data_IF_055078546575
#
_entry.id   IF_055078546575
#
_cell.length_a   1.000
_cell.length_b   1.000
_cell.length_c   1.000
_cell.angle_alpha   90.00
_cell.angle_beta   90.00
_cell.angle_gamma   90.00
#
_symmetry.space_group_name_H-M   'P 1'
#
loop_
_entity.id
_entity.type
_entity.pdbx_description
1 polymer ?
#
# COMPACT_ATOMS: atom_id res chain seq x y z
N UNK A 1 -18.44 3.20 5.52
CA UNK A 1 -17.42 2.45 5.61
C UNK A 1 -16.54 1.39 4.71
N UNK A 2 -17.43 1.15 3.42
CA UNK A 2 -16.73 0.63 2.41
C UNK A 2 -15.56 1.41 1.72
N UNK A 3 -15.78 2.33 1.62
CA UNK A 3 -14.76 3.36 0.64
C UNK A 3 -13.42 3.87 1.74
N UNK A 4 -13.73 3.81 2.98
CA UNK A 4 -12.32 3.96 3.62
C UNK A 4 -11.60 2.71 3.75
N UNK A 5 -12.51 1.28 3.62
CA UNK A 5 -12.00 -0.11 3.56
C UNK A 5 -10.95 -0.35 1.88
N UNK A 6 -11.66 -0.01 1.27
CA UNK A 6 -10.96 0.20 0.09
C UNK A 6 -9.57 0.67 -0.36
N UNK A 7 -9.78 2.05 0.22
CA UNK A 7 -9.12 2.98 0.29
C UNK A 7 -7.54 2.42 1.11
N UNK A 8 -7.72 1.88 2.03
CA UNK A 8 -6.96 1.32 3.12
C UNK A 8 -6.28 -0.27 2.20
N UNK A 9 -7.20 -0.66 1.40
CA UNK A 9 -7.11 -2.11 0.67
C UNK A 9 -6.16 -1.49 -0.40
N UNK A 10 -6.06 -0.52 -1.04
CA UNK A 10 -5.06 0.17 -2.09
C UNK A 10 -4.24 0.20 -1.65
N UNK A 11 -4.19 1.16 -0.14
CA UNK A 11 -2.70 1.63 0.09
C UNK A 11 -1.93 0.29 0.33
N UNK A 12 -2.85 -1.03 1.05
CA UNK A 12 -1.73 -2.40 1.01
C UNK A 12 -1.38 -3.12 0.07
N UNK A 13 -1.91 -2.88 -1.08
CA UNK A 13 -1.58 -3.58 -2.17
C UNK A 13 -0.21 -2.94 -2.85
N UNK A 14 -0.47 -1.69 -2.48
CA UNK A 14 0.56 -0.76 -3.28
C UNK A 14 1.84 -1.15 -2.33
N UNK A 15 1.79 -1.33 -1.17
CA UNK A 15 3.01 -2.06 -0.11
C UNK A 15 2.31 -2.57 0.70
N UNK A 16 2.73 -4.07 0.80
CA UNK A 16 2.67 -5.21 1.62
C UNK A 16 2.74 -5.19 3.12
N UNK A 17 4.17 -4.48 2.84
CA UNK A 17 4.55 -4.01 4.71
C UNK A 17 4.29 -3.22 5.07
N UNK A 18 3.33 -2.16 4.52
CA UNK A 18 2.20 -0.94 5.47
C UNK A 18 1.73 -1.50 6.74
N UNK A 19 2.14 -0.48 7.84
CA UNK A 19 1.55 -0.89 8.87
C UNK A 19 0.01 -0.73 8.97
N UNK A 20 -0.72 -1.06 9.89
CA UNK A 20 -1.79 -0.60 9.96
C UNK A 20 -2.30 1.16 10.10
N UNK A 21 -0.90 1.60 11.53
CA UNK A 21 -0.84 2.54 11.61
C UNK A 21 -0.49 3.50 10.54
N UNK A 22 0.68 3.46 9.67
CA UNK A 22 0.78 4.18 8.62
C UNK A 22 -0.27 4.32 7.68
N UNK A 23 -0.89 2.96 7.55
CA UNK A 23 -2.46 3.61 6.24
C UNK A 23 -3.36 4.08 7.30
N UNK A 24 -3.60 4.51 8.45
CA UNK A 24 -4.13 5.58 9.04
C UNK A 24 -3.79 7.02 9.01
N UNK A 25 -2.21 7.09 9.48
CA UNK A 25 -1.72 8.09 9.29
C UNK A 25 -1.73 8.98 7.68
N UNK A 26 -1.61 7.80 6.12
CA UNK A 26 -2.34 8.12 5.08
C UNK A 26 -3.86 8.62 4.87
N UNK A 27 -4.53 8.13 5.60
CA UNK A 27 -6.09 8.37 4.84
C UNK A 27 -6.17 9.52 6.17
N UNK A 28 -5.72 9.76 7.05
CA UNK A 28 -5.64 10.91 7.96
C UNK A 28 -4.94 12.11 7.38
N UNK A 29 -4.00 12.04 6.46
CA UNK A 29 -3.18 12.94 5.78
C UNK A 29 -3.89 13.31 4.15
N UNK A 30 -4.39 12.59 4.12
CA UNK A 30 -5.42 12.56 2.79
C UNK A 30 -6.87 13.18 2.57
N UNK A 31 -7.29 13.53 4.08
CA UNK A 31 -8.42 14.05 4.19
C UNK A 31 -9.55 12.82 4.33
N UNK A 32 -9.42 11.83 3.86
CA UNK A 32 -10.31 11.40 4.41
C UNK A 32 -11.10 10.74 5.42
N UNK A 33 -10.05 10.77 6.57
CA UNK A 33 -10.61 10.90 7.99
C UNK A 33 -9.78 11.83 8.98
N UNK A 34 -10.90 12.55 9.87
CA UNK A 34 -9.79 13.20 10.92
C UNK A 34 -9.27 12.49 11.58
N UNK A 35 -8.68 13.21 12.34
CA UNK A 35 -7.54 12.19 13.12
C UNK A 35 -8.11 11.73 14.41
N UNK A 36 -7.33 10.57 14.65
CA UNK A 36 -7.65 9.90 15.69
C UNK A 36 -9.60 9.08 15.93
N UNK A 37 -10.06 9.77 14.86
CA UNK A 37 -11.23 9.00 14.44
C UNK A 37 -11.43 7.22 14.37
N UNK A 38 -10.43 6.66 13.19
CA UNK A 38 -10.10 6.06 13.07
C UNK A 38 -9.49 5.24 14.43
N UNK A 39 -9.78 4.21 14.86
CA UNK A 39 -9.05 3.40 15.57
C UNK A 39 -8.18 2.60 15.05
N UNK A 40 -7.18 2.27 15.50
CA UNK A 40 -6.74 0.97 14.63
C UNK A 40 -7.04 -0.77 14.83
N UNK A 41 -7.47 -1.35 16.00
CA UNK A 41 -8.25 -2.64 15.83
C UNK A 41 -9.30 -2.43 15.33
N UNK A 42 -10.02 -1.45 14.79
CA UNK A 42 -11.06 -1.16 13.68
C UNK A 42 -10.90 -1.95 12.54
N UNK A 43 -9.89 -0.96 11.95
CA UNK A 43 -9.05 -0.56 10.56
C UNK A 43 -8.65 -2.30 10.59
N UNK A 44 -7.92 -3.01 11.53
CA UNK A 44 -7.06 -4.58 11.45
C UNK A 44 -8.18 -5.13 11.54
N UNK A 45 -9.19 -5.15 11.72
CA UNK A 45 -10.75 -6.28 11.85
C UNK A 45 -10.57 -6.27 10.36
N UNK A 46 -11.32 -5.16 9.73
CA UNK A 46 -11.86 -4.76 8.37
C UNK A 46 -10.98 -5.30 7.95
N UNK A 47 -9.40 -4.98 7.27
CA UNK A 47 -8.61 -5.60 6.53
C UNK A 47 -8.33 -7.24 6.74
N UNK A 48 -8.32 -7.60 7.60
CA UNK A 48 -8.61 -8.87 8.39
C UNK A 48 -9.39 -10.03 7.28
N UNK A 49 -10.85 -9.35 7.55
CA UNK A 49 -11.89 -9.46 7.64
C UNK A 49 -12.34 -9.73 5.22
N UNK A 50 -11.24 -8.74 4.94
CA UNK A 50 -11.00 -8.58 3.77
C UNK A 50 -10.06 -9.29 3.04
N UNK A 51 -9.30 -10.28 3.88
CA UNK A 51 -8.00 -11.09 3.02
C UNK A 51 -7.08 -10.21 2.79
N UNK A 52 -6.77 -9.20 3.87
CA UNK A 52 -5.84 -7.97 3.71
C UNK A 52 -4.64 -8.59 4.74
N UNK A 53 -5.09 -9.20 6.17
CA UNK A 53 -4.14 -9.26 6.77
C UNK A 53 -2.55 -9.76 6.43
N UNK A 54 -2.23 -9.70 7.87
CA UNK A 54 -0.46 -9.73 7.66
C UNK A 54 -0.65 -11.21 7.12
N UNK A 55 -0.98 -12.00 7.70
CA UNK A 55 -0.39 -13.70 7.14
C UNK A 55 -0.70 -13.66 5.51
N UNK A 56 -1.89 -13.29 5.19
CA UNK A 56 -2.02 -13.03 3.70
C UNK A 56 -1.52 -11.86 2.64
N UNK A 57 -0.96 -11.11 3.11
CA UNK A 57 0.12 -10.43 2.48
C UNK A 57 1.59 -11.04 2.26
N UNK A 58 1.43 -12.20 3.20
CA UNK A 58 3.20 -12.74 2.88
C UNK A 58 3.25 -13.91 1.61
N UNK A 59 2.17 -14.49 1.72
CA UNK A 59 1.42 -14.66 0.15
C UNK A 59 2.08 -14.02 -1.29
N UNK A 60 1.88 -12.87 -0.85
CA UNK A 60 1.71 -11.59 -1.96
C UNK A 60 3.05 -11.49 -2.59
N UNK A 61 4.03 -11.54 -1.38
CA UNK A 61 5.79 -10.93 -1.87
C UNK A 61 6.26 -12.11 -2.48
N UNK A 62 5.90 -13.48 -1.60
CA UNK A 62 6.46 -14.73 -2.61
C UNK A 62 6.00 -14.95 -3.67
N UNK A 63 4.85 -15.02 -4.19
CA UNK A 63 4.25 -14.45 -5.47
C UNK A 63 5.36 -13.49 -6.79
N UNK A 64 5.73 -12.60 -6.35
CA UNK A 64 6.27 -11.25 -7.31
C UNK A 64 7.64 -11.45 -7.08
N UNK A 65 8.32 -12.21 -6.73
CA UNK A 65 10.01 -12.71 -6.20
C UNK A 65 10.11 -12.78 -7.47
N UNK A 66 9.43 -13.78 -8.50
CA UNK A 66 9.95 -14.74 -9.95
C UNK A 66 9.97 -13.54 -11.19
N UNK A 67 9.38 -12.63 -11.08
CA UNK A 67 9.47 -11.40 -12.10
C UNK A 67 11.01 -10.64 -12.35
N UNK A 68 11.03 -10.46 -14.01
CA UNK A 68 12.63 -9.42 -13.93
C UNK A 68 12.36 -8.25 -13.14
N UNK A 69 13.51 -7.99 -12.62
CA UNK A 69 13.47 -7.22 -10.79
C UNK A 69 14.13 -5.80 -11.61
N UNK A 70 14.78 -5.88 -12.44
CA UNK A 70 15.09 -4.77 -12.66
C UNK A 70 14.23 -3.62 -12.94
N UNK A 71 13.05 -3.18 -13.58
CA UNK A 71 12.37 -2.03 -13.58
C UNK A 71 11.10 -1.91 -12.69
N UNK A 72 10.53 -3.59 -12.15
CA UNK A 72 9.92 -3.14 -11.16
C UNK A 72 9.78 -2.94 -9.87
N UNK A 73 10.01 -1.84 -9.62
CA UNK A 73 10.41 -1.05 -8.33
C UNK A 73 8.59 -1.28 -7.40
N UNK A 74 8.58 -1.61 -6.32
CA UNK A 74 7.53 -1.67 -5.06
C UNK A 74 7.44 -0.49 -4.85
N UNK A 75 7.58 0.58 -5.09
CA UNK A 75 6.94 1.47 -4.43
C UNK A 75 7.16 2.85 -6.11
N UNK A 76 5.90 3.31 -5.74
CA UNK A 76 6.47 5.05 -6.97
C UNK A 76 7.14 5.81 -6.18
N UNK A 77 7.64 6.66 -7.42
CA UNK A 77 8.81 6.96 -7.32
C UNK A 77 10.66 6.49 -7.23
N UNK A 78 10.58 5.66 -6.94
CA UNK A 78 11.27 4.31 -6.44
C UNK A 78 12.15 4.06 -7.92
N UNK A 79 11.87 4.19 -9.20
CA UNK A 79 12.79 4.01 -10.37
C UNK A 79 12.44 5.26 -10.67
N UNK A 80 12.90 6.42 -11.44
CA UNK A 80 12.73 7.27 -11.94
C UNK A 80 13.89 7.03 -12.82
N UNK A 81 13.49 6.78 -14.76
CA UNK A 81 14.55 6.83 -15.64
C UNK A 81 14.38 8.05 -16.37
N UNK A 82 15.44 8.57 -16.26
CA UNK A 82 15.41 9.28 -17.86
C UNK A 82 16.19 9.18 -18.66
N UNK A 83 15.44 9.15 -19.84
CA UNK A 83 16.08 8.82 -20.93
C UNK A 83 16.38 10.19 -21.74
N UNK A 84 17.70 10.13 -22.29
CA UNK A 84 18.49 11.42 -23.01
C UNK A 84 18.79 11.03 -24.19
N UNK A 85 18.15 12.14 -25.19
CA UNK A 85 18.43 11.73 -26.69
C UNK A 85 20.02 12.91 -26.90
N UNK A 86 20.96 12.65 -27.18
CA UNK A 86 21.84 13.63 -27.56
C UNK A 86 21.11 14.15 -29.03
N UNK A 87 21.33 16.03 -29.00
CA UNK A 87 21.05 16.77 -30.21
C UNK A 87 22.56 16.88 -30.78
N UNK A 88 22.21 17.56 -32.01
CA UNK A 88 23.29 17.51 -33.23
C UNK A 88 24.46 18.50 -32.26
#
# INVERSE_FOLDING_TARGET
FDFLLEQAIQLRKEVPERSVAQIIFILEAEGFVAPGVLKRPTLERHLYKAGFGREHMQMYREARESSSKRFCKPHRMMLIQGDIKYGP
#
